data_IF_429785187367
#
_entry.id   IF_429785187367
#
_cell.length_a   1.000
_cell.length_b   1.000
_cell.length_c   1.000
_cell.angle_alpha   90.00
_cell.angle_beta   90.00
_cell.angle_gamma   90.00
#
_symmetry.space_group_name_H-M   'P 1'
#
loop_
_entity.id
_entity.type
_entity.pdbx_description
1 polymer ?
#
# COMPACT_ATOMS: atom_id res chain seq x y z
N UNK A 1 27.09 29.46 22.06
CA UNK A 1 25.99 30.58 21.05
C UNK A 1 25.11 29.84 21.89
N UNK A 2 24.20 31.29 22.47
CA UNK A 2 22.85 30.65 23.13
C UNK A 2 21.75 30.20 22.12
N UNK A 3 21.71 29.02 22.64
CA UNK A 3 20.63 27.86 22.07
C UNK A 3 19.33 28.53 21.53
N UNK A 4 18.65 28.76 20.55
CA UNK A 4 17.40 29.47 19.90
C UNK A 4 16.25 29.15 21.30
N UNK A 5 15.15 30.39 20.44
CA UNK A 5 13.95 29.87 21.72
C UNK A 5 13.48 28.60 20.62
N UNK A 6 13.44 28.68 19.91
CA UNK A 6 12.66 27.49 19.15
C UNK A 6 13.69 26.14 19.39
N UNK A 7 14.80 26.35 19.31
CA UNK A 7 15.64 24.83 19.80
C UNK A 7 15.35 24.77 21.44
N UNK A 8 15.12 25.37 21.75
CA UNK A 8 14.40 25.88 23.51
C UNK A 8 13.23 24.21 24.16
N UNK A 9 12.36 24.95 22.98
CA UNK A 9 10.92 24.54 22.53
C UNK A 9 11.12 22.77 22.03
N UNK A 10 12.29 22.04 22.15
CA UNK A 10 12.25 21.12 21.39
C UNK A 10 12.51 20.97 19.90
N UNK A 11 12.55 21.94 18.88
CA UNK A 11 12.74 22.10 17.44
C UNK A 11 14.30 22.05 16.97
N UNK A 12 14.49 21.48 16.32
CA UNK A 12 15.83 21.36 15.19
C UNK A 12 15.94 21.38 14.23
N UNK A 13 15.79 22.93 13.72
CA UNK A 13 15.94 23.37 12.57
C UNK A 13 17.46 22.82 11.57
N UNK A 14 18.46 22.19 11.96
CA UNK A 14 19.49 22.15 11.32
C UNK A 14 19.20 20.58 11.28
N UNK A 15 18.85 19.57 11.87
CA UNK A 15 18.31 18.39 11.89
C UNK A 15 17.33 18.30 10.65
N UNK A 16 16.76 19.08 10.29
CA UNK A 16 15.91 18.62 9.06
C UNK A 16 16.57 19.11 8.10
N UNK A 17 17.66 20.60 7.89
CA UNK A 17 18.32 20.24 7.10
C UNK A 17 19.46 19.19 6.68
N UNK A 18 20.07 18.85 7.65
CA UNK A 18 20.93 17.68 7.52
C UNK A 18 20.12 16.34 6.58
N UNK A 19 18.77 15.94 6.96
CA UNK A 19 17.98 14.99 6.36
C UNK A 19 17.70 15.71 5.05
N UNK A 20 17.50 16.51 4.38
CA UNK A 20 17.37 17.08 3.35
C UNK A 20 18.42 16.63 2.57
N UNK A 21 20.00 17.02 2.69
CA UNK A 21 20.72 16.58 1.52
C UNK A 21 21.31 15.21 2.05
N UNK A 22 20.90 14.65 2.88
CA UNK A 22 21.07 12.90 2.92
C UNK A 22 20.12 12.23 1.87
N UNK A 23 18.49 13.20 1.58
CA UNK A 23 18.13 11.96 0.74
C UNK A 23 18.16 12.82 -0.26
N UNK A 24 18.55 13.80 -0.84
CA UNK A 24 18.48 14.48 -1.94
C UNK A 24 18.72 13.67 -3.25
N UNK A 25 19.66 13.11 -3.01
CA UNK A 25 19.95 11.89 -4.45
C UNK A 25 18.98 10.86 -4.84
N UNK A 26 18.32 10.18 -3.53
CA UNK A 26 17.37 9.41 -3.44
C UNK A 26 16.25 10.36 -4.03
N UNK A 27 16.07 11.48 -3.96
CA UNK A 27 14.63 11.76 -4.72
C UNK A 27 14.91 11.90 -5.70
N UNK A 28 16.39 13.15 -6.68
CA UNK A 28 16.44 12.78 -7.66
C UNK A 28 16.33 12.16 -8.55
N UNK A 29 16.75 10.84 -8.19
CA UNK A 29 16.90 9.57 -8.77
C UNK A 29 15.72 9.40 -9.33
N UNK A 30 14.26 9.83 -8.42
CA UNK A 30 13.36 9.36 -8.99
C UNK A 30 12.68 10.29 -10.17
N UNK A 31 13.56 11.04 -10.36
CA UNK A 31 12.56 12.67 -11.91
C UNK A 31 13.04 12.05 -12.72
N UNK A 32 11.96 12.21 -14.00
CA UNK A 32 11.36 12.39 -15.00
C UNK A 32 11.37 13.33 -15.77
N UNK A 33 11.22 13.68 -17.09
CA UNK A 33 11.51 14.88 -18.09
C UNK A 33 10.30 15.49 -17.55
N UNK A 34 9.38 14.70 -17.33
CA UNK A 34 8.26 15.57 -16.48
C UNK A 34 8.46 16.93 -15.21
N UNK A 35 9.42 16.52 -14.60
CA UNK A 35 9.68 17.39 -13.64
C UNK A 35 10.36 18.62 -13.81
N UNK A 36 9.66 19.55 -13.35
CA UNK A 36 9.96 21.21 -14.00
C UNK A 36 10.77 21.94 -12.51
N UNK A 37 10.88 21.55 -11.34
CA UNK A 37 11.63 22.29 -10.39
C UNK A 37 12.36 21.21 -9.29
N UNK A 38 13.26 21.61 -9.20
CA UNK A 38 14.23 21.05 -8.27
C UNK A 38 13.87 20.89 -6.49
N UNK A 39 14.54 19.76 -5.90
CA UNK A 39 14.59 19.75 -4.53
C UNK A 39 14.72 21.23 -3.73
N UNK A 40 13.76 21.16 -2.85
CA UNK A 40 14.11 22.85 -2.26
C UNK A 40 13.24 24.33 -2.74
N UNK A 41 12.61 23.94 -3.52
CA UNK A 41 11.72 25.09 -4.02
C UNK A 41 9.79 25.00 -3.34
N UNK A 42 9.53 25.82 -3.12
CA UNK A 42 8.28 26.10 -2.53
C UNK A 42 7.55 24.90 -3.01
N UNK A 43 6.95 24.41 -3.76
CA UNK A 43 6.72 23.25 -4.21
C UNK A 43 7.26 22.38 -4.95
N UNK A 44 6.77 21.52 -5.40
CA UNK A 44 7.51 20.88 -6.57
C UNK A 44 6.36 20.85 -8.28
N UNK A 45 7.06 20.73 -9.36
CA UNK A 45 6.14 21.29 -10.53
C UNK A 45 6.20 19.90 -11.54
N UNK A 46 5.46 20.00 -11.61
CA UNK A 46 4.84 18.73 -12.64
C UNK A 46 4.47 19.01 -14.29
N UNK A 47 4.94 19.11 -15.18
CA UNK A 47 4.68 19.16 -16.54
C UNK A 47 3.43 17.76 -16.95
N UNK A 48 2.13 18.93 -17.47
CA UNK A 48 1.14 17.71 -17.62
C UNK A 48 1.22 17.53 -19.36
N UNK A 49 2.69 17.86 -19.94
CA UNK A 49 2.22 18.08 -21.52
C UNK A 49 1.78 16.96 -22.04
N UNK A 50 2.35 15.30 -21.22
CA UNK A 50 2.02 14.56 -22.22
C UNK A 50 0.91 13.82 -21.95
N UNK A 51 -0.09 15.04 -21.14
CA UNK A 51 -1.29 14.15 -20.87
C UNK A 51 -2.60 14.49 -21.87
N UNK A 52 -1.70 15.73 -22.80
CA UNK A 52 -2.84 16.32 -23.95
C UNK A 52 -2.51 15.44 -24.86
N UNK A 53 -1.82 14.03 -25.22
CA UNK A 53 -2.33 12.65 -26.06
C UNK A 53 -3.45 12.01 -25.79
N UNK A 54 -3.92 12.35 -24.21
CA UNK A 54 -4.97 11.13 -24.16
C UNK A 54 -6.23 12.20 -24.47
N UNK A 55 -7.50 11.38 -24.57
CA UNK A 55 -8.88 11.17 -25.03
C UNK A 55 -9.22 12.29 -23.96
N UNK A 56 -10.14 11.78 -22.94
CA UNK A 56 -10.11 12.82 -21.20
C UNK A 56 -9.50 12.51 -20.82
N UNK A 57 -8.72 12.91 -20.13
CA UNK A 57 -7.89 12.64 -18.74
C UNK A 57 -8.24 12.82 -17.38
N UNK A 58 -8.41 11.91 -16.60
CA UNK A 58 -8.62 12.32 -15.19
C UNK A 58 -7.86 11.90 -14.16
N UNK A 59 -7.89 13.06 -13.64
CA UNK A 59 -6.77 12.71 -11.93
C UNK A 59 -7.28 11.81 -11.16
N UNK A 60 -6.61 11.04 -10.74
CA UNK A 60 -6.80 9.76 -9.71
C UNK A 60 -5.93 10.53 -8.41
N UNK A 61 -6.46 10.57 -7.11
CA UNK A 61 -5.48 11.09 -5.84
C UNK A 61 -5.77 10.14 -4.49
N UNK A 62 -4.34 9.65 -3.89
CA UNK A 62 -4.93 8.98 -2.67
C UNK A 62 -3.89 9.43 -1.80
N UNK A 63 -4.67 9.73 -0.35
CA UNK A 63 -3.80 9.95 0.58
C UNK A 63 -4.03 9.00 1.31
N UNK A 64 -2.69 8.42 2.08
CA UNK A 64 -2.99 7.43 3.00
C UNK A 64 -1.59 7.37 4.33
N UNK A 65 -1.99 6.62 5.32
CA UNK A 65 -0.71 6.48 6.06
C UNK A 65 -0.33 4.99 6.54
N UNK A 66 0.89 4.72 6.72
CA UNK A 66 1.37 3.54 7.07
C UNK A 66 0.83 3.17 8.18
N UNK A 67 0.08 3.55 9.42
CA UNK A 67 -0.66 3.10 10.45
C UNK A 67 0.06 2.29 11.19
N UNK A 68 0.15 1.61 12.25
CA UNK A 68 1.00 1.31 13.42
C UNK A 68 1.76 0.53 12.92
N UNK A 69 1.69 -0.22 11.94
CA UNK A 69 3.04 -0.71 11.51
C UNK A 69 4.35 -0.28 11.43
N UNK A 70 4.35 1.60 11.58
CA UNK A 70 5.62 2.20 11.97
C UNK A 70 5.93 1.72 13.56
N UNK A 71 4.81 1.26 14.81
CA UNK A 71 5.36 0.65 15.92
C UNK A 71 6.33 -0.63 15.63
N UNK A 72 6.32 -1.17 14.74
CA UNK A 72 6.55 -2.13 14.55
C UNK A 72 8.20 -1.94 14.18
N UNK A 73 8.47 -1.05 13.18
CA UNK A 73 9.73 -0.62 12.55
C UNK A 73 10.39 0.24 14.04
N UNK A 74 9.75 1.12 14.62
CA UNK A 74 9.83 1.27 15.78
C UNK A 74 10.67 0.87 16.90
N UNK A 75 10.10 -0.51 17.00
CA UNK A 75 10.45 -1.86 18.16
C UNK A 75 11.77 -2.04 17.53
N UNK A 76 11.89 -2.60 16.21
CA UNK A 76 12.78 -3.10 15.80
C UNK A 76 13.95 -2.29 15.27
N UNK A 77 13.78 -1.05 15.38
CA UNK A 77 14.79 0.21 14.77
C UNK A 77 15.08 -0.10 13.20
N UNK A 78 14.24 -0.71 12.80
CA UNK A 78 14.20 -0.93 10.91
C UNK A 78 13.38 -0.10 10.05
N UNK A 79 13.89 0.94 9.72
CA UNK A 79 13.13 1.75 9.17
C UNK A 79 13.07 2.01 7.27
N UNK A 80 14.01 0.90 6.93
CA UNK A 80 13.99 0.84 5.28
C UNK A 80 12.96 0.40 4.72
N UNK A 81 11.42 -0.25 4.87
CA UNK A 81 10.80 -0.78 4.64
C UNK A 81 8.91 -0.02 4.37
N UNK A 82 9.11 0.76 5.60
CA UNK A 82 7.56 1.62 5.44
C UNK A 82 7.82 2.72 4.58
N UNK A 83 8.94 3.56 4.21
CA UNK A 83 8.49 4.17 2.89
C UNK A 83 8.30 3.44 1.58
N UNK A 84 8.35 2.01 1.46
CA UNK A 84 8.07 1.27 0.33
C UNK A 84 6.45 1.05 0.29
N UNK A 85 6.13 0.36 1.53
CA UNK A 85 5.21 0.49 2.27
C UNK A 85 3.77 1.20 1.74
N UNK A 86 4.28 2.45 2.19
CA UNK A 86 3.45 3.80 1.91
C UNK A 86 3.28 4.14 0.35
N UNK A 87 4.17 4.03 -0.60
CA UNK A 87 4.20 4.43 -2.25
C UNK A 87 3.10 2.84 -2.76
N UNK A 88 3.20 1.90 -2.39
CA UNK A 88 3.02 0.85 -2.54
C UNK A 88 1.78 0.33 -2.28
N UNK A 89 1.00 0.95 -0.97
CA UNK A 89 -0.26 1.49 -0.51
C UNK A 89 -1.67 2.50 -1.43
N UNK A 90 -1.02 3.35 -1.91
CA UNK A 90 -1.70 4.55 -2.36
C UNK A 90 -1.57 3.97 -3.82
N UNK A 91 -0.49 4.07 -4.72
CA UNK A 91 -0.28 2.95 -5.91
C UNK A 91 -1.61 2.20 -6.45
N UNK A 92 -1.72 1.38 -5.21
CA UNK A 92 -2.43 0.20 -5.03
C UNK A 92 -4.10 0.78 -5.26
N UNK A 93 -4.45 2.08 -4.33
CA UNK A 93 -5.57 3.08 -4.52
C UNK A 93 -5.86 2.78 -5.53
N UNK A 94 -5.30 4.23 -6.41
CA UNK A 94 -5.63 4.34 -7.29
C UNK A 94 -5.87 3.62 -8.65
N UNK A 95 -5.27 2.97 -8.70
CA UNK A 95 -4.60 1.12 -9.32
C UNK A 95 -5.99 0.75 -9.87
N UNK A 96 -6.85 0.76 -8.17
CA UNK A 96 -8.09 0.39 -8.69
C UNK A 96 -9.12 0.94 -9.43
N UNK A 97 -9.32 1.97 -9.84
CA UNK A 97 -9.67 2.81 -10.60
C UNK A 97 -8.77 2.79 -12.07
N UNK A 98 -8.22 2.14 -12.43
CA UNK A 98 -6.99 2.10 -14.07
C UNK A 98 -6.15 3.21 -13.91
N UNK A 99 -5.81 4.02 -12.41
CA UNK A 99 -4.91 4.92 -13.04
C UNK A 99 -3.67 4.25 -12.55
N UNK A 100 -2.65 4.96 -13.57
CA UNK A 100 -1.82 5.22 -13.55
C UNK A 100 -0.96 6.36 -12.94
N UNK A 101 0.45 6.30 -12.10
CA UNK A 101 0.50 7.68 -11.02
C UNK A 101 1.92 8.03 -11.62
N UNK A 102 1.53 9.58 -11.20
CA UNK A 102 2.35 10.51 -12.19
C UNK A 102 3.43 11.08 -10.86
N UNK A 103 2.87 11.18 -9.70
CA UNK A 103 3.90 11.95 -8.78
C UNK A 103 3.06 11.52 -7.44
N UNK A 104 4.38 11.30 -6.40
CA UNK A 104 3.98 11.36 -4.97
C UNK A 104 4.47 12.25 -4.03
N UNK A 105 4.13 12.73 -2.83
CA UNK A 105 4.79 13.52 -1.98
C UNK A 105 4.15 12.77 -0.94
N UNK A 106 5.11 12.87 0.68
CA UNK A 106 5.31 12.39 1.36
C UNK A 106 5.34 13.35 2.86
N UNK A 107 4.56 13.43 4.05
CA UNK A 107 5.03 13.98 5.35
C UNK A 107 5.47 13.10 6.02
N UNK A 108 6.37 13.34 6.91
CA UNK A 108 7.15 12.15 7.78
C UNK A 108 7.26 13.92 9.22
N UNK A 109 6.33 12.66 10.33
CA UNK A 109 6.27 13.67 11.50
C UNK A 109 6.79 12.66 12.74
N UNK A 110 7.49 13.34 14.03
CA UNK A 110 8.17 12.49 14.82
C UNK A 110 8.31 13.83 16.08
N UNK A 111 8.57 13.17 17.23
CA UNK A 111 8.44 13.70 18.34
C UNK A 111 9.61 14.31 18.40
N UNK A 112 11.17 14.18 17.84
CA UNK A 112 12.03 14.42 17.40
C UNK A 112 12.94 13.44 16.22
N UNK A 113 13.59 14.49 15.05
CA UNK A 113 14.16 14.21 14.09
C UNK A 113 15.42 13.77 14.13
N UNK A 114 15.49 12.01 13.52
CA UNK A 114 17.10 11.98 13.40
C UNK A 114 17.25 12.01 11.98
N UNK A 115 17.82 12.37 11.26
CA UNK A 115 18.06 12.67 9.97
C UNK A 115 18.40 11.16 9.29
N UNK A 116 19.13 10.23 9.94
CA UNK A 116 19.45 9.30 9.29
C UNK A 116 18.35 8.09 8.80
N UNK A 117 17.32 8.31 10.16
CA UNK A 117 16.06 7.75 10.18
C UNK A 117 15.38 8.11 8.66
N UNK A 118 15.09 9.43 8.81
CA UNK A 118 14.36 10.04 7.64
C UNK A 118 14.82 9.85 6.15
N UNK A 119 16.31 10.10 6.26
CA UNK A 119 17.14 9.54 5.40
C UNK A 119 16.65 8.29 4.70
N UNK A 120 16.49 7.32 5.47
CA UNK A 120 16.31 5.70 5.73
C UNK A 120 14.67 5.54 4.82
N UNK A 121 13.93 6.19 5.78
CA UNK A 121 12.35 6.43 5.25
C UNK A 121 12.29 6.51 3.70
N UNK A 122 12.97 7.67 3.90
CA UNK A 122 12.63 8.79 2.70
C UNK A 122 13.23 7.72 1.15
N UNK A 123 14.11 7.32 1.67
CA UNK A 123 15.27 6.39 0.98
C UNK A 123 14.24 5.28 0.50
N UNK A 124 13.11 4.70 1.11
CA UNK A 124 12.26 3.80 0.35
C UNK A 124 11.19 4.13 -0.21
N UNK A 125 10.81 5.38 0.02
CA UNK A 125 9.80 6.27 -0.71
C UNK A 125 10.30 6.44 -1.79
N UNK A 126 11.27 7.26 -2.13
CA UNK A 126 12.04 7.17 -3.61
C UNK A 126 12.21 5.89 -4.20
N UNK A 127 12.79 4.53 -3.61
CA UNK A 127 12.99 3.18 -4.32
C UNK A 127 11.76 2.75 -5.14
N UNK A 128 10.19 2.97 -4.38
CA UNK A 128 9.28 2.67 -4.23
C UNK A 128 8.69 3.28 -5.96
N UNK A 129 8.91 4.95 -5.66
CA UNK A 129 8.72 5.67 -6.73
C UNK A 129 9.07 5.44 -7.96
N UNK A 130 10.11 4.97 -8.03
CA UNK A 130 11.04 4.91 -9.17
C UNK A 130 10.77 3.25 -9.83
N UNK A 131 10.21 2.45 -8.52
CA UNK A 131 9.55 0.92 -9.13
C UNK A 131 8.29 1.12 -10.23
N UNK A 132 7.78 2.39 -9.32
CA UNK A 132 5.88 2.60 -9.77
C UNK A 132 6.18 3.54 -10.79
N UNK A 133 7.36 4.41 -11.22
CA UNK A 133 7.25 4.89 -12.33
C UNK A 133 6.83 6.25 -12.42
N UNK A 134 7.00 6.79 -10.92
CA UNK A 134 6.27 7.77 -10.59
C UNK A 134 7.37 9.04 -9.94
N UNK A 135 7.26 10.38 -9.81
CA UNK A 135 8.29 11.25 -8.94
C UNK A 135 8.10 10.99 -7.79
N UNK A 136 9.19 11.13 -6.63
CA UNK A 136 9.03 11.57 -6.11
C UNK A 136 8.85 13.36 -6.18
N UNK A 137 7.93 13.92 -5.52
CA UNK A 137 7.66 15.42 -6.35
C UNK A 137 7.97 16.67 -5.15
N UNK A 138 7.87 16.23 -4.28
CA UNK A 138 8.01 17.07 -2.97
C UNK A 138 7.52 15.92 -1.82
N UNK A 139 8.26 16.95 -0.27
CA UNK A 139 7.60 16.62 1.48
C UNK A 139 8.06 17.28 2.52
N UNK A 140 7.64 16.87 3.21
CA UNK A 140 7.93 17.88 4.97
C UNK A 140 8.05 17.19 5.75
N UNK A 141 8.79 17.63 6.51
CA UNK A 141 9.23 16.69 7.92
C UNK A 141 8.85 17.81 9.24
N UNK A 142 8.07 17.42 10.32
CA UNK A 142 7.99 18.01 11.20
C UNK A 142 8.37 17.47 12.42
N UNK A 143 9.23 18.11 13.23
CA UNK A 143 9.44 18.26 14.99
C UNK A 143 8.19 18.40 15.62
N UNK A 144 7.69 17.48 16.10
CA UNK A 144 6.45 17.75 17.06
C UNK A 144 6.79 17.39 18.67
N UNK A 145 7.24 17.98 19.64
CA UNK A 145 7.72 17.74 20.70
C UNK A 145 6.00 17.70 21.44
N UNK A 146 5.08 16.80 22.06
CA UNK A 146 4.45 16.54 23.15
C UNK A 146 2.95 16.49 22.13
N UNK A 147 3.05 16.31 20.35
CA UNK A 147 2.11 15.46 19.85
C UNK A 147 2.28 13.85 19.71
N UNK A 148 3.50 13.63 19.42
CA UNK A 148 4.00 12.25 19.34
C UNK A 148 5.13 11.49 20.30
N UNK A 149 4.83 10.41 20.76
CA UNK A 149 5.70 9.71 21.72
C UNK A 149 6.87 10.12 21.16
N UNK A 150 8.22 9.51 21.94
CA UNK A 150 9.71 9.21 21.80
C UNK A 150 10.08 8.20 21.25
N UNK A 151 10.31 8.11 20.07
CA UNK A 151 10.97 7.16 19.21
C UNK A 151 10.11 6.59 17.78
N UNK A 152 8.60 7.42 17.75
CA UNK A 152 7.40 7.18 17.16
C UNK A 152 7.69 7.88 15.84
N UNK A 153 7.15 7.34 15.02
CA UNK A 153 7.69 8.17 13.55
C UNK A 153 5.94 7.99 12.81
N UNK A 154 5.58 9.30 12.43
CA UNK A 154 3.87 8.67 11.60
C UNK A 154 4.77 9.25 9.97
N UNK A 155 4.31 8.63 8.87
CA UNK A 155 4.23 8.49 7.74
C UNK A 155 3.26 8.89 6.71
N UNK A 156 2.96 9.91 6.03
CA UNK A 156 1.69 10.05 5.17
C UNK A 156 2.61 9.99 4.27
N UNK A 157 1.87 9.46 3.14
CA UNK A 157 1.93 9.26 1.59
C UNK A 157 0.90 10.24 0.78
N UNK A 158 0.62 11.15 -0.62
CA UNK A 158 -0.11 11.49 -1.17
C UNK A 158 0.62 10.97 -2.47
N UNK A 159 -0.44 10.21 -3.36
CA UNK A 159 -0.35 9.64 -4.38
C UNK A 159 -1.41 10.45 -5.41
N UNK A 160 -1.05 11.40 -6.89
CA UNK A 160 -1.70 11.94 -7.73
C UNK A 160 -1.22 10.72 -9.00
N UNK A 161 -2.04 10.47 -9.48
CA UNK A 161 -1.91 9.67 -11.01
C UNK A 161 -3.15 10.04 -11.76
N UNK A 162 -3.28 9.52 -13.30
CA UNK A 162 -3.96 9.56 -14.17
C UNK A 162 -4.42 8.41 -14.83
N UNK A 163 -5.78 8.76 -15.27
CA UNK A 163 -6.55 7.88 -16.36
C UNK A 163 -7.41 8.28 -17.21
N UNK A 164 -7.69 7.51 -18.56
CA UNK A 164 -8.11 7.97 -19.59
C UNK A 164 -9.65 7.56 -18.97
N UNK A 165 -10.49 8.49 -19.17
CA UNK A 165 -12.35 8.14 -18.64
C UNK A 165 -12.71 7.00 -19.52
N UNK A 166 -12.50 7.15 -20.89
CA UNK A 166 -12.85 5.53 -21.67
C UNK A 166 -12.37 4.24 -21.00
N UNK A 167 -10.99 4.21 -19.71
CA UNK A 167 -10.35 3.04 -19.75
C UNK A 167 -10.53 3.02 -17.91
N UNK A 168 -11.57 4.22 -17.39
CA UNK A 168 -11.96 3.94 -15.57
C UNK A 168 -12.45 2.49 -15.46
N UNK A 169 -12.06 2.01 -14.27
CA UNK A 169 -12.87 0.95 -13.46
C UNK A 169 -13.22 0.94 -12.77
N UNK A 170 -15.03 1.23 -12.48
CA UNK A 170 -15.47 1.60 -11.81
C UNK A 170 -16.52 0.69 -11.28
N UNK A 171 -15.80 -0.65 -11.50
CA UNK A 171 -17.17 -1.82 -11.03
C UNK A 171 -18.66 -2.03 -11.78
N UNK A 172 -19.03 -1.04 -12.50
CA UNK A 172 -20.54 -0.88 -13.22
C UNK A 172 -20.51 -2.55 -14.35
N UNK A 173 -19.47 -2.61 -15.22
CA UNK A 173 -19.31 -3.78 -15.86
C UNK A 173 -19.31 -4.98 -15.65
N UNK A 174 -18.82 -5.10 -13.88
CA UNK A 174 -19.47 -6.64 -13.64
C UNK A 174 -20.65 -7.32 -12.99
N UNK A 175 -20.66 -8.46 -13.78
CA UNK A 175 -21.91 -9.31 -13.86
C UNK A 175 -21.73 -10.24 -13.27
N UNK A 176 -22.89 -11.13 -12.97
CA UNK A 176 -23.24 -12.20 -12.00
C UNK A 176 -22.32 -13.16 -13.23
N UNK A 177 -21.93 -14.13 -12.67
CA UNK A 177 -20.86 -15.74 -13.28
C UNK A 177 -19.32 -14.91 -13.48
N UNK A 178 -19.13 -13.56 -13.19
CA UNK A 178 -17.40 -12.76 -13.06
C UNK A 178 -16.61 -13.61 -12.88
N UNK A 179 -15.20 -13.85 -12.98
CA UNK A 179 -14.77 -14.81 -12.02
C UNK A 179 -13.54 -14.23 -11.47
N UNK A 180 -13.41 -14.51 -9.99
CA UNK A 180 -12.30 -13.03 -9.09
C UNK A 180 -11.12 -14.36 -8.79
N UNK A 181 -10.28 -13.48 -9.50
CA UNK A 181 -8.92 -14.33 -9.41
C UNK A 181 -8.33 -13.04 -7.82
N UNK A 182 -7.47 -13.71 -7.29
CA UNK A 182 -6.91 -13.09 -6.03
C UNK A 182 -4.90 -13.30 -6.35
N UNK A 183 -4.83 -12.09 -6.22
CA UNK A 183 -3.23 -11.96 -6.08
C UNK A 183 -2.80 -11.77 -4.32
N UNK A 184 -1.22 -12.74 -4.74
CA UNK A 184 -1.21 -12.91 -3.08
C UNK A 184 -0.31 -11.96 -2.51
N UNK A 185 -0.79 -11.65 -1.22
CA UNK A 185 0.13 -10.64 -0.15
C UNK A 185 0.99 -10.88 -0.34
N UNK A 186 1.94 -10.27 0.62
CA UNK A 186 3.07 -10.34 1.29
C UNK A 186 2.88 -10.30 2.87
N UNK A 187 2.18 -10.69 3.08
CA UNK A 187 1.74 -10.66 4.85
C UNK A 187 0.76 -9.72 4.97
N UNK A 188 0.62 -9.26 6.21
CA UNK A 188 -0.14 -7.89 6.81
C UNK A 188 -0.19 -6.93 6.34
N UNK A 189 0.65 -6.77 4.79
CA UNK A 189 1.21 -5.14 4.23
C UNK A 189 0.45 -4.19 5.12
N UNK A 190 -0.12 -3.40 5.11
CA UNK A 190 -0.27 -2.20 6.20
C UNK A 190 -1.47 -1.88 7.34
N UNK A 191 -2.27 -3.48 7.34
CA UNK A 191 -3.32 -3.20 7.98
C UNK A 191 -3.52 -4.39 8.84
N UNK A 192 -4.12 -3.83 10.10
CA UNK A 192 -4.36 -5.60 11.46
C UNK A 192 -3.18 -5.27 11.97
N UNK A 193 -1.91 -4.07 11.85
CA UNK A 193 -1.07 -3.80 12.84
C UNK A 193 -1.14 -3.96 14.80
N UNK A 194 -2.00 -3.30 14.60
CA UNK A 194 -2.87 -2.91 16.03
C UNK A 194 -2.72 -4.07 16.73
N UNK A 195 -3.91 -5.15 16.16
CA UNK A 195 -4.04 -6.48 16.94
C UNK A 195 -3.05 -7.37 16.66
N UNK A 196 -2.11 -7.87 15.13
CA UNK A 196 -1.01 -8.18 15.75
C UNK A 196 0.38 -8.13 16.71
N UNK A 197 0.40 -7.03 16.63
CA UNK A 197 1.54 -6.26 17.92
C UNK A 197 0.45 -6.85 19.16
N UNK A 198 -0.31 -6.65 18.98
CA UNK A 198 -0.85 -6.91 20.78
C UNK A 198 -1.06 -8.60 20.84
N UNK A 199 -0.97 -9.21 20.10
CA UNK A 199 -1.35 -10.91 19.86
C UNK A 199 0.46 -11.35 20.24
N UNK A 200 1.26 -10.88 19.62
CA UNK A 200 2.71 -11.86 19.30
C UNK A 200 3.18 -10.71 20.33
N UNK A 201 3.09 -9.83 21.20
CA UNK A 201 3.78 -9.31 22.09
C UNK A 201 5.00 -9.96 23.09
N UNK A 202 4.38 -10.56 23.69
CA UNK A 202 5.19 -11.96 23.95
C UNK A 202 6.42 -12.64 23.82
N UNK A 203 6.17 -12.58 22.08
CA UNK A 203 6.93 -13.24 21.73
C UNK A 203 8.60 -12.77 21.02
N UNK A 204 9.53 -13.40 21.06
CA UNK A 204 10.79 -12.69 20.48
C UNK A 204 10.76 -12.18 18.77
N UNK A 205 10.91 -11.01 18.46
CA UNK A 205 10.86 -10.59 17.02
C UNK A 205 12.02 -11.12 16.41
N UNK A 206 13.31 -11.35 17.11
CA UNK A 206 14.40 -10.82 16.51
C UNK A 206 14.67 -12.76 15.71
N UNK A 207 14.37 -13.79 17.27
CA UNK A 207 14.70 -14.90 16.94
C UNK A 207 13.45 -15.72 15.53
N UNK A 208 14.34 -16.19 14.75
CA UNK A 208 13.43 -17.42 13.85
C UNK A 208 12.39 -17.80 14.27
N UNK A 209 11.03 -17.98 13.88
CA UNK A 209 10.15 -18.26 14.49
C UNK A 209 9.51 -19.82 14.09
N UNK A 210 8.99 -20.79 14.45
CA UNK A 210 9.39 -22.28 13.80
C UNK A 210 7.99 -22.46 12.92
N UNK A 211 7.22 -21.74 13.27
CA UNK A 211 5.92 -21.34 11.89
C UNK A 211 6.29 -20.84 11.00
N UNK A 212 6.94 -20.13 11.01
CA UNK A 212 7.05 -18.64 9.78
C UNK A 212 8.32 -18.85 8.93
N UNK A 213 9.42 -19.84 9.52
CA UNK A 213 10.73 -19.88 8.95
C UNK A 213 11.45 -18.57 8.70
N UNK A 214 10.96 -17.47 9.25
CA UNK A 214 11.61 -16.32 9.50
C UNK A 214 11.21 -15.76 11.26
N UNK A 215 11.75 -14.61 11.30
CA UNK A 215 11.79 -13.84 12.52
C UNK A 215 10.51 -13.09 12.27
N UNK A 216 9.62 -12.89 13.70
CA UNK A 216 8.17 -12.06 13.67
C UNK A 216 8.27 -11.16 13.01
N UNK A 217 9.56 -10.27 13.80
CA UNK A 217 10.02 -9.02 12.68
C UNK A 217 9.73 -9.07 11.23
N UNK A 218 10.63 -9.96 10.71
CA UNK A 218 10.87 -10.08 9.02
C UNK A 218 9.29 -10.36 9.28
N UNK A 219 8.25 -10.96 9.32
CA UNK A 219 6.97 -11.06 8.47
C UNK A 219 6.26 -10.17 8.49
N UNK A 220 6.27 -9.17 9.81
CA UNK A 220 5.36 -7.78 10.01
C UNK A 220 6.51 -7.25 9.53
N UNK A 221 7.34 -6.73 9.07
CA UNK A 221 8.32 -5.82 8.29
C UNK A 221 8.16 -6.06 7.09
N UNK A 222 7.55 -6.98 6.23
CA UNK A 222 7.66 -7.49 5.31
C UNK A 222 6.43 -6.63 3.90
N UNK A 223 7.28 -6.01 2.77
CA UNK A 223 7.34 -4.64 2.38
C UNK A 223 5.93 -5.04 1.53
N UNK A 224 4.39 -4.01 1.28
CA UNK A 224 3.30 -3.59 1.52
C UNK A 224 3.86 -3.80 -0.47
N UNK A 225 3.08 -5.14 -1.05
CA UNK A 225 3.48 -5.35 -2.68
C UNK A 225 2.90 -4.08 -3.57
N UNK A 226 3.15 -3.92 -4.15
CA UNK A 226 2.95 -3.47 -5.34
C UNK A 226 2.33 -4.14 -6.65
N UNK A 227 1.01 -4.11 -7.00
CA UNK A 227 0.00 -4.37 -8.10
C UNK A 227 0.19 -3.87 -9.39
N UNK A 228 1.08 -2.85 -9.34
CA UNK A 228 0.98 -1.93 -10.63
C UNK A 228 1.37 -3.31 -11.91
N UNK A 229 2.50 -3.89 -11.79
CA UNK A 229 3.10 -4.24 -12.75
C UNK A 229 2.25 -5.43 -13.63
N UNK A 230 1.36 -6.48 -12.05
CA UNK A 230 -0.12 -7.57 -12.44
C UNK A 230 -0.56 -7.50 -13.20
N UNK A 231 -1.16 -5.71 -12.91
CA UNK A 231 -2.40 -4.98 -13.62
C UNK A 231 -1.90 -4.68 -15.05
N UNK A 232 -1.10 -4.35 -15.35
CA UNK A 232 -0.42 -3.90 -16.68
C UNK A 232 0.00 -5.09 -17.13
N UNK A 233 0.34 -5.82 -16.97
CA UNK A 233 0.60 -7.44 -17.61
C UNK A 233 -0.91 -8.17 -18.16
N UNK A 234 -2.33 -7.65 -17.37
CA UNK A 234 -3.86 -8.26 -17.59
C UNK A 234 -3.98 -7.35 -19.02
N UNK A 235 -3.70 -5.89 -18.39
CA UNK A 235 -4.00 -5.05 -20.24
C UNK A 235 -2.89 -5.55 -20.74
N UNK A 236 -1.84 -5.81 -21.01
CA UNK A 236 -1.08 -6.21 -21.94
C UNK A 236 -1.84 -7.51 -22.85
N UNK A 237 -2.08 -8.32 -22.04
CA UNK A 237 -2.19 -9.71 -22.75
C UNK A 237 -3.90 -9.80 -22.76
N UNK A 238 -4.82 -8.09 -23.15
CA UNK A 238 -5.68 -8.19 -23.61
C UNK A 238 -6.76 -8.38 -22.54
N UNK A 239 -6.88 -9.07 -21.31
CA UNK A 239 -7.52 -9.20 -20.22
C UNK A 239 -8.76 -8.17 -20.09
N UNK A 240 -9.81 -8.49 -19.95
CA UNK A 240 -10.97 -7.62 -19.56
C UNK A 240 -11.17 -7.20 -18.20
N UNK A 241 -10.37 -6.45 -17.51
CA UNK A 241 -10.47 -6.47 -16.13
C UNK A 241 -11.84 -5.06 -15.91
N UNK A 242 -12.80 -5.65 -15.27
CA UNK A 242 -13.92 -5.21 -14.91
C UNK A 242 -13.93 -4.88 -13.41
N UNK A 243 -13.35 -5.27 -12.68
CA UNK A 243 -13.36 -4.19 -11.45
C UNK A 243 -11.84 -5.16 -10.46
N UNK A 244 -11.43 -4.23 -9.49
CA UNK A 244 -10.33 -4.32 -8.65
C UNK A 244 -10.41 -4.27 -7.64
N UNK A 245 -10.12 -4.57 -6.46
CA UNK A 245 -10.31 -4.40 -4.98
C UNK A 245 -8.71 -4.84 -4.13
N UNK A 246 -8.85 -3.28 -3.89
CA UNK A 246 -7.01 -2.94 -2.88
C UNK A 246 -7.88 -3.74 -1.72
N UNK A 247 -7.12 -5.23 -0.76
CA UNK A 247 -7.34 -5.50 0.54
C UNK A 247 -6.58 -4.93 1.50
N UNK A 248 -7.43 -3.77 2.44
CA UNK A 248 -6.75 -3.04 3.03
C UNK A 248 -7.44 -3.30 4.69
N UNK A 249 -7.57 -1.99 5.08
CA UNK A 249 -8.41 -2.36 6.18
C UNK A 249 -10.52 -2.88 5.92
N UNK A 250 -10.38 -3.35 7.13
CA UNK A 250 -11.68 -4.50 6.54
C UNK A 250 -11.94 -5.41 5.45
N UNK A 251 -10.40 -5.56 5.74
CA UNK A 251 -10.19 -6.93 5.01
C UNK A 251 -10.92 -7.77 3.65
N UNK A 252 -10.86 -8.80 3.77
CA UNK A 252 -11.81 -9.21 2.41
C UNK A 252 -13.51 -9.30 2.80
N UNK A 253 -13.92 -8.82 3.71
CA UNK A 253 -15.37 -8.25 3.75
C UNK A 253 -15.94 -7.01 3.40
N UNK A 254 -15.00 -6.08 3.79
CA UNK A 254 -15.36 -4.60 3.11
C UNK A 254 -15.40 -4.05 1.94
N UNK A 255 -13.94 -4.35 1.74
CA UNK A 255 -13.03 -4.13 0.24
C UNK A 255 -13.86 -4.55 -0.57
N UNK A 256 -14.26 -5.92 -0.89
CA UNK A 256 -14.67 -6.45 -2.33
C UNK A 256 -16.16 -5.46 -2.70
N UNK A 257 -16.71 -5.54 -1.38
CA UNK A 257 -18.40 -4.92 -1.50
C UNK A 257 -18.41 -3.07 -2.35
N UNK A 258 -16.96 -3.02 -1.98
CA UNK A 258 -17.10 -1.58 -2.56
C UNK A 258 -16.86 -1.28 -4.30
N UNK A 259 -17.09 -2.18 -5.14
CA UNK A 259 -17.02 -2.13 -6.37
C UNK A 259 -18.17 -3.16 -7.30
N UNK A 260 -19.08 -4.23 -6.51
CA UNK A 260 -20.18 -4.95 -6.62
C UNK A 260 -21.53 -3.83 -7.14
N UNK A 261 -21.91 -3.79 -8.35
CA UNK A 261 -23.08 -3.33 -8.69
C UNK A 261 -24.47 -3.97 -7.24
N UNK A 262 -25.19 -3.25 -7.82
CA UNK A 262 -26.47 -3.70 -6.65
C UNK A 262 -27.36 -4.90 -6.79
N UNK A 263 -27.22 -5.98 -5.92
CA UNK A 263 -27.92 -6.92 -5.90
C UNK A 263 -26.87 -7.96 -6.33
N UNK A 264 -25.59 -7.56 -6.90
CA UNK A 264 -24.10 -8.39 -6.48
C UNK A 264 -23.61 -8.77 -5.66
N UNK A 265 -22.61 -10.03 -5.14
CA UNK A 265 -21.86 -9.78 -4.42
C UNK A 265 -21.12 -11.01 -4.72
N UNK A 266 -20.12 -11.68 -4.10
CA UNK A 266 -19.01 -12.69 -4.28
C UNK A 266 -18.86 -13.58 -3.48
N UNK A 267 -18.70 -14.81 -4.27
CA UNK A 267 -18.67 -16.14 -3.25
C UNK A 267 -17.04 -16.33 -3.63
N UNK A 268 -16.58 -16.06 -2.15
CA UNK A 268 -15.14 -16.65 -2.39
C UNK A 268 -14.65 -17.86 -1.59
N UNK A 269 -13.75 -18.77 -2.03
CA UNK A 269 -13.34 -20.17 -1.94
C UNK A 269 -11.99 -20.48 -0.97
N UNK A 270 -12.48 -20.35 0.75
CA UNK A 270 -11.31 -20.12 1.39
C UNK A 270 -10.18 -20.97 0.88
N UNK A 271 -10.22 -22.35 0.68
CA UNK A 271 -9.31 -23.00 0.17
C UNK A 271 -8.66 -23.21 -1.07
N UNK A 272 -9.25 -21.84 -2.06
CA UNK A 272 -8.89 -21.80 -3.35
C UNK A 272 -7.23 -20.96 -3.45
N UNK A 273 -6.68 -19.93 -2.04
CA UNK A 273 -5.42 -19.94 -1.84
C UNK A 273 -4.79 -20.33 -0.57
N UNK A 274 -3.11 -20.42 -0.90
CA UNK A 274 -2.59 -20.59 0.53
C UNK A 274 -2.82 -19.47 1.29
N UNK A 275 -3.05 -19.50 2.66
CA UNK A 275 -3.03 -18.44 3.43
C UNK A 275 -1.44 -18.11 4.30
N UNK A 276 -0.90 -17.21 3.74
CA UNK A 276 -0.07 -16.61 4.90
C UNK A 276 0.23 -17.36 6.36
N UNK A 277 1.43 -18.11 6.75
CA UNK A 277 1.60 -18.48 8.42
C UNK A 277 1.18 -17.25 9.66
N UNK A 278 2.02 -16.32 9.03
CA UNK A 278 1.54 -15.37 9.89
C UNK A 278 0.11 -15.15 10.70
N UNK A 279 -0.60 -15.22 9.63
CA UNK A 279 -2.37 -15.45 9.71
C UNK A 279 -3.05 -16.37 10.98
N UNK A 280 -2.19 -17.71 10.65
CA UNK A 280 -2.45 -18.73 11.33
C UNK A 280 -2.49 -18.34 12.84
N UNK A 281 -1.14 -18.22 12.77
CA UNK A 281 0.06 -17.92 14.34
C UNK A 281 -0.99 -16.56 15.29
N UNK A 282 -1.12 -15.65 14.43
CA UNK A 282 -2.04 -14.22 15.15
C UNK A 282 -3.33 -15.29 15.70
N UNK A 283 -4.16 -15.94 14.47
CA UNK A 283 -5.21 -16.15 14.90
C UNK A 283 -5.52 -17.23 16.04
N UNK A 284 -4.36 -18.14 16.03
CA UNK A 284 -4.19 -19.43 17.13
C UNK A 284 -3.87 -18.67 18.55
N UNK A 285 -2.73 -17.76 19.05
CA UNK A 285 -2.74 -16.74 19.61
C UNK A 285 -3.47 -16.01 20.14
N UNK A 286 -4.48 -15.41 19.67
CA UNK A 286 -5.13 -14.02 19.63
C UNK A 286 -6.58 -14.61 20.32
N UNK A 287 -6.70 -16.25 19.82
CA UNK A 287 -8.40 -16.82 19.55
C UNK A 287 -9.07 -15.46 18.97
N UNK A 288 -8.88 -15.27 17.91
CA UNK A 288 -9.52 -14.78 17.07
C UNK A 288 -10.00 -15.40 16.42
N UNK A 289 -11.54 -15.26 15.98
CA UNK A 289 -12.81 -15.57 15.27
C UNK A 289 -11.97 -15.45 13.71
N UNK A 290 -12.70 -16.79 12.84
CA UNK A 290 -12.46 -16.47 11.49
C UNK A 290 -12.84 -15.23 10.65
N UNK A 291 -14.16 -15.07 11.14
CA UNK A 291 -15.05 -14.11 10.62
C UNK A 291 -14.14 -12.67 10.96
N UNK A 292 -13.60 -12.31 12.00
CA UNK A 292 -12.98 -11.35 12.81
C UNK A 292 -11.58 -11.19 11.89
N UNK A 293 -10.77 -12.23 11.89
CA UNK A 293 -9.43 -12.66 10.94
C UNK A 293 -9.91 -12.31 9.45
N UNK A 294 -11.14 -12.41 8.43
CA UNK A 294 -11.38 -12.19 6.86
C UNK A 294 -11.87 -10.69 7.40
N UNK A 295 -12.12 -9.75 8.56
CA UNK A 295 -12.46 -8.50 8.54
C UNK A 295 -11.49 -7.54 8.69
N UNK A 296 -10.07 -8.20 9.34
CA UNK A 296 -9.01 -7.22 9.52
C UNK A 296 -8.28 -7.64 8.91
N UNK A 297 -7.98 -8.88 8.43
CA UNK A 297 -6.95 -9.48 7.25
C UNK A 297 -7.29 -9.44 5.88
N UNK A 298 -5.86 -9.39 5.19
CA UNK A 298 -6.05 -9.77 3.92
C UNK A 298 -6.16 -11.07 3.48
N UNK A 299 -5.82 -12.17 4.86
CA UNK A 299 -5.72 -13.28 4.35
C UNK A 299 -4.72 -14.06 3.69
N UNK A 300 -3.53 -13.70 2.90
CA UNK A 300 -3.39 -13.64 1.89
C UNK A 300 -3.35 -13.16 0.45
N UNK A 301 -4.92 -12.71 0.22
CA UNK A 301 -5.33 -11.88 -0.77
C UNK A 301 -4.47 -10.57 -0.58
N UNK A 302 -4.10 -9.74 -1.94
CA UNK A 302 -3.77 -8.75 -1.05
C UNK A 302 -4.38 -7.45 -2.77
N UNK A 303 -4.61 -8.06 -3.58
CA UNK A 303 -5.47 -7.40 -4.83
C UNK A 303 -6.61 -8.17 -5.61
N UNK A 304 -7.78 -8.42 -5.22
CA UNK A 304 -8.96 -8.74 -6.18
C UNK A 304 -8.93 -8.32 -7.57
N UNK A 305 -9.00 -9.19 -9.00
CA UNK A 305 -9.41 -8.83 -10.11
C UNK A 305 -10.38 -9.29 -10.39
N UNK A 306 -11.53 -9.04 -11.25
CA UNK A 306 -12.58 -9.40 -11.27
C UNK A 306 -12.60 -9.18 -13.07
N UNK A 307 -12.81 -10.56 -13.73
CA UNK A 307 -12.64 -10.70 -14.90
C UNK A 307 -14.26 -11.50 -15.64
N UNK A 308 -14.03 -11.55 -16.87
CA UNK A 308 -15.51 -12.04 -17.59
C UNK A 308 -14.72 -13.67 -17.44
N UNK A 309 -15.82 -14.64 -17.29
CA UNK A 309 -15.25 -16.41 -17.18
C UNK A 309 -14.42 -16.75 -18.44
N UNK A 310 -14.35 -16.08 -19.67
CA UNK A 310 -13.51 -16.60 -20.53
C UNK A 310 -12.45 -15.71 -20.47
N UNK A 311 -11.81 -14.88 -19.75
CA UNK A 311 -10.75 -14.29 -19.98
C UNK A 311 -9.84 -14.97 -18.67
N UNK A 312 -10.51 -15.84 -17.91
CA UNK A 312 -9.61 -16.18 -16.51
C UNK A 312 -8.05 -17.25 -17.35
N UNK A 313 -8.46 -18.10 -18.06
CA UNK A 313 -7.10 -19.01 -18.75
C UNK A 313 -6.19 -17.67 -19.41
N UNK A 314 -6.75 -16.34 -20.10
CA UNK A 314 -5.57 -15.73 -20.29
C UNK A 314 -5.17 -14.52 -19.17
N UNK A 315 -5.86 -14.62 -18.17
CA UNK A 315 -5.11 -13.68 -16.74
C UNK A 315 -4.41 -14.34 -15.90
N UNK A 316 -4.34 -15.74 -16.00
CA UNK A 316 -3.59 -17.01 -15.08
C UNK A 316 -2.32 -17.13 -15.96
N UNK A 317 -2.41 -17.11 -17.14
CA UNK A 317 -1.35 -17.31 -18.26
C UNK A 317 -0.66 -15.75 -18.02
N UNK A 318 -0.79 -14.64 -17.61
CA UNK A 318 -0.42 -13.22 -17.54
C UNK A 318 0.47 -13.31 -16.14
N UNK A 319 -0.52 -13.45 -15.28
CA UNK A 319 -0.18 -13.97 -13.63
C UNK A 319 -0.51 -15.15 -13.42
N UNK A 320 1.04 -16.11 -13.37
CA UNK A 320 0.85 -17.15 -12.94
C UNK A 320 0.74 -17.64 -11.64
N UNK A 321 0.81 -16.68 -10.49
CA UNK A 321 1.12 -16.25 -9.30
C UNK A 321 -0.92 -16.02 -8.77
N UNK A 322 -1.33 -15.85 -9.87
CA UNK A 322 -2.85 -15.64 -9.47
C UNK A 322 -3.69 -16.70 -9.47
N UNK A 323 -4.22 -16.76 -8.13
CA UNK A 323 -5.68 -17.80 -7.78
C UNK A 323 -7.14 -17.27 -8.29
N UNK A 324 -7.49 -18.60 -8.78
CA UNK A 324 -9.25 -18.45 -8.65
C UNK A 324 -9.61 -18.65 -7.73
N UNK A 325 -10.17 -17.71 -6.83
CA UNK A 325 -10.72 -17.38 -5.43
C UNK A 325 -12.23 -17.59 -5.32
N UNK A 326 -12.64 -17.47 -6.50
CA UNK A 326 -14.26 -17.21 -6.20
C UNK A 326 -15.21 -16.52 -7.69
N UNK A 327 -15.96 -16.16 -7.43
CA UNK A 327 -16.90 -15.53 -8.43
C UNK A 327 -17.63 -14.42 -8.10
N UNK A 328 -18.74 -13.52 -9.02
CA UNK A 328 -19.53 -13.23 -8.24
C UNK A 328 -20.91 -13.83 -9.02
N UNK A 329 -21.89 -13.51 -7.98
CA UNK A 329 -22.95 -13.93 -7.81
C UNK A 329 -24.09 -12.86 -7.40
N UNK A 330 -25.53 -13.38 -7.85
CA UNK A 330 -26.65 -12.77 -7.69
C UNK A 330 -27.03 -13.23 -6.11
N UNK A 331 -27.54 -11.81 -5.51
CA UNK A 331 -28.18 -12.30 -4.70
C UNK A 331 -27.37 -12.50 -3.08
N UNK A 332 -25.89 -12.26 -3.15
CA UNK A 332 -24.67 -12.69 -2.23
C UNK A 332 -24.86 -10.87 -1.48
N UNK A 333 -24.86 -10.75 -0.34
CA UNK A 333 -24.57 -9.48 0.49
C UNK A 333 -23.63 -9.09 0.76
N UNK A 334 -22.51 -8.49 0.16
CA UNK A 334 -21.59 -8.24 0.12
C UNK A 334 -20.54 -9.65 -0.12
N UNK A 335 -19.90 -9.74 0.58
CA UNK A 335 -18.78 -11.45 0.72
C UNK A 335 -19.19 -12.87 1.18
N UNK A 336 -19.28 -14.00 0.97
CA UNK A 336 -19.56 -14.89 1.30
C UNK A 336 -18.45 -16.04 1.03
N UNK A 337 -18.51 -16.24 2.31
CA UNK A 337 -17.10 -17.29 2.13
C UNK A 337 -17.28 -18.82 2.19
N UNK A 338 -16.78 -19.48 1.26
CA UNK A 338 -17.40 -21.02 1.14
C UNK A 338 -16.27 -21.91 1.23
N UNK A 339 -16.13 -23.80 1.71
CA UNK A 339 -15.52 -24.09 1.90
C UNK A 339 -13.98 -23.67 3.15
#
# INVERSE_FOLDING_TARGET
MTQSAYARAGVDIAAGHAATELMKTAVHSTFGPEVLSGVGSFGGLFSIRRLQEMAEPVLVASTDGVGTKTMVAARLQRWDTIGQDIVNHCVNDILVQGAVPLFFLDYVASSRLDPRQIATVVGGVARACRAAGCALLGGETAEMPGVYQSGELDLVGTVVGVVDRARLIDGRRIQAGDAILGLPSSGLHTNGYTLARAVLSNLDWHAPHPDLGASIGDALLAVHRSYLADVQALWQAGVDVRGLAHVTGGGLVDNPPRIFPDGLGAVLRRAAWPRPPIFDLIRRLGDVSEAEMAHVFNLGLGMLVVVPPGHVAAAQQALPAAHLVGEIAPGVAGVQFTG
#
